data_IF_606461210969
#
_entry.id   IF_606461210969
#
_cell.length_a   1.000
_cell.length_b   1.000
_cell.length_c   1.000
_cell.angle_alpha   90.00
_cell.angle_beta   90.00
_cell.angle_gamma   90.00
#
_symmetry.space_group_name_H-M   'P 1'
#
loop_
_entity.id
_entity.type
_entity.pdbx_description
1 polymer ?
#
# COMPACT_ATOMS: atom_id res chain seq x y z
N UNK A 1 -15.95 11.91 4.60
CA UNK A 1 -16.90 11.93 5.41
C UNK A 1 -16.82 10.68 6.26
N UNK A 2 -17.28 9.76 5.51
CA UNK A 2 -17.78 8.43 6.54
C UNK A 2 -16.63 7.85 7.61
N UNK A 3 -15.63 7.86 6.97
CA UNK A 3 -14.17 7.56 7.78
C UNK A 3 -14.22 8.37 8.89
N UNK A 4 -14.07 9.95 8.67
CA UNK A 4 -13.97 10.77 9.82
C UNK A 4 -14.79 10.92 10.84
N UNK A 5 -15.91 10.90 10.43
CA UNK A 5 -17.00 10.62 11.21
C UNK A 5 -16.84 9.07 12.13
N UNK A 6 -16.74 7.99 11.63
CA UNK A 6 -16.49 6.92 12.66
C UNK A 6 -15.62 6.97 13.53
N UNK A 7 -14.50 7.87 13.22
CA UNK A 7 -12.96 8.15 14.07
C UNK A 7 -13.48 8.66 14.57
N UNK A 8 -14.45 10.24 14.99
CA UNK A 8 -14.90 10.86 15.86
C UNK A 8 -15.69 10.40 17.17
N UNK A 9 -16.65 9.25 16.22
CA UNK A 9 -17.37 8.37 17.40
C UNK A 9 -16.91 7.49 18.14
N UNK A 10 -15.57 6.74 17.85
CA UNK A 10 -14.68 5.35 18.25
C UNK A 10 -13.53 5.99 18.64
N UNK A 11 -12.88 6.74 18.31
CA UNK A 11 -11.21 6.94 18.39
C UNK A 11 -10.53 6.53 17.37
N UNK A 12 -11.19 5.49 17.02
CA UNK A 12 -10.15 4.86 15.81
C UNK A 12 -11.39 4.61 14.29
N UNK A 13 -10.70 3.72 13.60
CA UNK A 13 -11.48 3.00 12.62
C UNK A 13 -11.30 2.32 12.11
N UNK A 14 -10.35 1.41 12.40
CA UNK A 14 -10.64 -0.09 12.44
C UNK A 14 -10.76 -0.40 13.61
N UNK A 15 -11.36 -2.04 14.33
CA UNK A 15 -11.67 -2.41 15.56
C UNK A 15 -10.38 -2.70 16.76
N UNK A 16 -9.53 -3.11 16.10
CA UNK A 16 -7.76 -3.23 16.49
C UNK A 16 -6.88 -2.24 16.66
N UNK A 17 -7.36 -1.09 16.52
CA UNK A 17 -6.26 0.42 16.30
C UNK A 17 -4.95 0.37 15.45
N UNK A 18 -5.51 -0.76 14.43
CA UNK A 18 -4.62 -0.58 13.09
C UNK A 18 -5.15 0.28 12.37
N UNK A 19 -3.79 0.93 12.13
CA UNK A 19 -4.16 2.27 10.59
C UNK A 19 -4.37 1.57 9.48
N UNK A 20 -5.54 2.15 9.05
CA UNK A 20 -6.05 2.06 7.27
C UNK A 20 -5.09 2.73 6.37
N UNK A 21 -4.87 1.72 5.68
CA UNK A 21 -3.70 2.58 4.39
C UNK A 21 -5.02 2.93 3.33
N UNK A 22 -4.78 4.57 2.96
CA UNK A 22 -6.03 5.15 1.92
C UNK A 22 -5.03 5.01 0.54
N UNK A 23 -5.47 4.53 -0.44
CA UNK A 23 -4.56 4.38 -1.61
C UNK A 23 -5.73 5.56 -2.51
N UNK A 24 -4.84 6.75 -3.05
CA UNK A 24 -5.63 8.17 -3.33
C UNK A 24 -4.97 7.31 -5.34
N UNK A 25 -5.39 7.54 -6.19
CA UNK A 25 -5.11 7.05 -7.23
C UNK A 25 -5.37 8.41 -8.53
N UNK A 26 -4.32 9.20 -7.97
CA UNK A 26 -4.56 9.85 -9.34
C UNK A 26 -4.63 10.04 -11.00
N UNK A 27 -5.85 10.21 -11.63
CA UNK A 27 -5.68 9.85 -13.23
C UNK A 27 -5.89 11.41 -13.90
N UNK A 28 -5.96 12.47 -13.17
CA UNK A 28 -5.80 13.22 -13.76
C UNK A 28 -4.05 14.19 -13.93
N UNK A 29 -4.02 15.69 -14.08
CA UNK A 29 -2.78 16.09 -13.17
C UNK A 29 -2.28 16.18 -12.41
N UNK A 30 -1.35 15.68 -11.99
CA UNK A 30 -0.92 15.31 -10.73
C UNK A 30 -0.55 16.79 -9.90
N UNK A 31 0.16 17.75 -10.14
CA UNK A 31 0.35 18.74 -9.21
C UNK A 31 -1.19 19.48 -8.85
N UNK A 32 -1.85 19.70 -10.14
CA UNK A 32 -3.02 20.55 -10.01
C UNK A 32 -3.51 19.88 -9.07
N UNK A 33 -4.07 18.33 -8.80
CA UNK A 33 -4.94 17.06 -7.89
C UNK A 33 -4.41 16.98 -7.15
N UNK A 34 -3.47 17.24 -6.40
CA UNK A 34 -2.52 17.03 -5.51
C UNK A 34 -2.70 18.50 -4.64
N UNK A 35 -2.50 19.47 -5.40
CA UNK A 35 -2.46 20.78 -4.74
C UNK A 35 -3.82 21.30 -3.66
N UNK A 36 -4.81 20.20 -4.21
CA UNK A 36 -6.36 19.66 -3.68
C UNK A 36 -6.89 19.48 -2.68
N UNK A 37 -6.15 17.98 -2.76
CA UNK A 37 -6.01 16.53 -2.06
C UNK A 37 -5.50 17.65 -1.07
N UNK A 38 -4.00 18.21 -0.77
CA UNK A 38 -3.09 18.19 0.20
C UNK A 38 -3.98 19.46 1.15
N UNK A 39 -4.84 20.46 0.08
CA UNK A 39 -6.22 21.16 1.56
C UNK A 39 -7.10 20.74 1.96
N UNK A 40 -7.49 19.35 1.44
CA UNK A 40 -8.13 18.55 1.97
C UNK A 40 -7.87 17.68 3.20
N UNK A 41 -6.63 17.47 2.69
CA UNK A 41 -6.18 16.38 4.23
C UNK A 41 -5.69 17.20 5.03
N UNK A 42 -5.02 17.99 5.68
CA UNK A 42 -5.46 19.24 6.24
C UNK A 42 -6.40 19.35 7.43
N UNK A 43 -7.50 19.40 6.74
CA UNK A 43 -9.19 18.91 7.24
C UNK A 43 -9.14 18.15 8.09
N UNK A 44 -8.68 16.79 8.21
CA UNK A 44 -8.44 15.98 8.88
C UNK A 44 -7.23 15.44 9.56
N UNK A 45 -6.39 16.16 9.57
CA UNK A 45 -5.42 16.17 10.12
C UNK A 45 -5.13 15.17 11.50
N UNK A 46 -6.02 15.04 12.31
CA UNK A 46 -6.44 14.56 13.85
C UNK A 46 -5.80 13.01 13.15
N UNK A 47 -6.88 12.38 12.12
CA UNK A 47 -6.88 10.95 11.73
C UNK A 47 -5.99 10.64 10.95
N UNK A 48 -5.20 11.89 10.34
CA UNK A 48 -4.15 11.15 9.15
C UNK A 48 -2.57 11.19 10.24
N UNK A 49 -1.89 10.15 9.80
CA UNK A 49 -0.89 9.96 9.62
C UNK A 49 -0.13 11.10 9.36
N UNK A 50 1.07 11.32 10.17
CA UNK A 50 1.77 12.66 9.51
C UNK A 50 3.27 12.51 9.69
N UNK A 51 4.09 12.95 8.51
CA UNK A 51 5.28 13.36 8.65
C UNK A 51 5.97 15.01 9.16
N UNK A 52 5.87 15.46 9.95
CA UNK A 52 7.07 16.80 10.40
C UNK A 52 8.37 16.53 10.90
N UNK A 53 9.25 17.40 10.27
CA UNK A 53 10.42 17.58 10.33
C UNK A 53 11.52 16.26 10.79
N UNK A 54 11.05 15.59 9.45
CA UNK A 54 11.68 13.96 9.37
C UNK A 54 10.98 12.92 9.96
N UNK A 55 10.21 13.47 11.04
CA UNK A 55 9.65 12.28 12.17
C UNK A 55 8.07 12.50 12.08
N UNK A 56 8.18 10.68 11.71
CA UNK A 56 6.55 9.82 11.41
C UNK A 56 5.73 9.63 12.77
N UNK A 57 4.52 10.04 12.55
CA UNK A 57 3.89 9.81 13.58
C UNK A 57 2.49 9.04 12.85
N UNK A 58 2.29 8.08 13.31
CA UNK A 58 1.20 6.87 12.68
C UNK A 58 -0.28 6.90 13.72
N UNK A 59 -1.03 7.44 12.19
CA UNK A 59 -2.32 7.69 13.34
C UNK A 59 -3.52 6.60 12.53
N UNK A 60 -4.73 6.79 12.50
CA UNK A 60 -5.60 5.97 12.29
C UNK A 60 -5.50 5.97 10.71
N UNK A 61 -5.14 7.12 10.00
CA UNK A 61 -5.29 6.87 8.81
C UNK A 61 -3.98 6.88 7.76
N UNK A 62 -3.20 6.05 6.97
CA UNK A 62 -1.99 6.32 6.23
C UNK A 62 -2.70 6.92 4.84
N UNK A 63 -2.12 7.82 4.02
CA UNK A 63 -2.59 8.68 2.52
C UNK A 63 -1.90 8.19 1.84
N UNK A 64 -1.72 7.39 1.14
CA UNK A 64 -0.42 6.78 0.11
C UNK A 64 -0.90 7.56 -1.42
N UNK A 65 -0.46 8.27 -2.04
CA UNK A 65 -0.82 9.13 -3.22
C UNK A 65 0.06 7.51 -4.67
N UNK A 66 -1.27 7.61 -5.43
CA UNK A 66 -0.51 6.32 -6.63
C UNK A 66 -0.91 6.98 -7.90
N UNK A 67 -0.76 6.49 -9.17
CA UNK A 67 -1.57 6.85 -10.38
C UNK A 67 0.22 7.96 -10.98
N UNK A 68 -0.69 9.19 -11.13
CA UNK A 68 -0.11 10.00 -11.35
C UNK A 68 0.84 10.97 -10.36
N UNK A 69 1.85 10.84 -9.56
CA UNK A 69 2.21 11.09 -8.28
C UNK A 69 2.84 12.33 -8.59
N UNK A 70 2.95 13.33 -7.86
CA UNK A 70 3.81 15.08 -7.99
C UNK A 70 4.49 14.64 -6.67
N UNK A 71 5.79 13.88 -7.38
CA UNK A 71 6.89 13.23 -5.80
C UNK A 71 7.36 14.40 -5.37
N UNK A 72 7.90 15.37 -6.10
CA UNK A 72 8.39 16.58 -5.58
C UNK A 72 7.74 17.59 -4.07
N UNK A 73 6.41 17.53 -5.42
CA UNK A 73 5.11 18.15 -3.81
C UNK A 73 4.90 17.29 -2.72
N UNK A 74 5.03 16.42 -2.94
CA UNK A 74 4.81 15.41 -1.97
C UNK A 74 6.04 15.46 -0.88
N UNK A 75 7.08 15.22 -1.40
CA UNK A 75 8.45 15.27 -0.79
C UNK A 75 8.64 16.18 0.27
N UNK A 76 8.63 17.89 -0.55
CA UNK A 76 8.59 19.27 0.03
C UNK A 76 7.60 19.53 1.24
N UNK A 77 6.35 18.91 1.34
CA UNK A 77 5.66 18.95 1.97
C UNK A 77 5.58 19.02 3.78
N UNK A 78 5.55 20.01 4.85
CA UNK A 78 5.96 19.79 5.66
C UNK A 78 5.06 20.27 6.46
N UNK A 79 4.27 20.16 7.13
CA UNK A 79 4.06 18.79 8.01
C UNK A 79 2.98 18.28 6.26
N UNK A 80 3.93 16.63 6.46
CA UNK A 80 3.70 15.90 5.18
C UNK A 80 2.35 14.78 5.80
N UNK A 81 0.88 15.18 5.17
CA UNK A 81 -0.06 13.70 5.42
C UNK A 81 -0.09 12.76 4.34
N UNK A 82 0.47 12.97 3.64
CA UNK A 82 0.51 11.56 1.93
C UNK A 82 1.83 11.13 1.85
N UNK A 83 2.08 9.69 1.75
CA UNK A 83 2.97 9.31 1.19
C UNK A 83 2.70 8.90 -0.39
N UNK A 84 4.11 8.11 -1.07
CA UNK A 84 3.97 8.21 -2.44
C UNK A 84 3.78 6.41 -2.28
N UNK A 85 3.09 5.77 -3.07
CA UNK A 85 2.63 4.98 -4.02
C UNK A 85 4.26 4.37 -4.50
N UNK A 86 5.21 3.46 -4.01
CA UNK A 86 6.55 3.21 -5.07
C UNK A 86 6.14 1.94 -5.93
N UNK A 87 7.10 1.94 -7.07
CA UNK A 87 7.25 0.63 -7.76
C UNK A 87 8.56 0.15 -7.35
N UNK A 88 8.77 -1.35 -8.22
CA UNK A 88 9.39 -2.37 -7.86
C UNK A 88 10.96 -1.71 -8.10
N UNK A 89 10.94 -0.68 -9.38
CA UNK A 89 12.18 -0.08 -9.42
C UNK A 89 12.35 1.18 -8.68
N UNK A 90 11.94 1.29 -7.56
CA UNK A 90 12.52 2.30 -6.73
C UNK A 90 12.63 1.56 -5.27
N UNK A 91 12.70 0.20 -4.96
CA UNK A 91 13.78 -0.80 -3.91
C UNK A 91 14.97 -0.26 -4.82
N UNK A 92 15.58 -0.33 -5.70
CA UNK A 92 16.63 -0.07 -6.60
C UNK A 92 17.45 1.22 -6.24
N UNK A 93 16.66 2.09 -5.77
CA UNK A 93 17.30 3.20 -5.42
C UNK A 93 16.93 3.77 -3.82
N UNK A 94 18.06 4.43 -2.84
CA UNK A 94 17.88 4.35 -1.16
C UNK A 94 16.85 5.57 -1.43
N UNK A 95 15.28 5.25 -1.27
CA UNK A 95 14.19 5.77 -1.26
C UNK A 95 13.63 5.38 0.23
N UNK A 96 13.49 6.46 1.17
CA UNK A 96 13.07 6.47 2.64
C UNK A 96 12.28 5.78 2.61
N UNK A 97 11.42 4.83 3.55
CA UNK A 97 10.20 4.38 3.63
C UNK A 97 9.75 5.38 4.80
N UNK A 98 9.54 6.72 5.13
CA UNK A 98 9.13 7.60 5.46
C UNK A 98 7.94 8.19 4.26
N UNK A 99 8.89 8.44 2.85
CA UNK A 99 7.83 8.64 1.83
C UNK A 99 7.54 7.69 0.84
N UNK A 100 8.10 6.74 0.76
CA UNK A 100 7.45 5.70 0.47
C UNK A 100 7.25 4.31 1.12
N UNK A 101 6.44 3.73 1.81
CA UNK A 101 5.95 2.88 2.90
C UNK A 101 5.40 1.68 2.05
N UNK A 102 5.26 1.82 0.57
CA UNK A 102 4.20 1.26 0.17
C UNK A 102 5.29 0.86 -1.12
N UNK A 103 5.08 -0.20 -1.73
CA UNK A 103 6.57 -0.51 -2.98
C UNK A 103 4.75 -1.57 -3.35
N UNK A 104 3.76 -0.54 -5.02
CA UNK A 104 2.99 -1.47 -5.12
C UNK A 104 3.07 -2.00 -7.32
N UNK A 105 2.79 -2.79 -7.83
CA UNK A 105 3.26 -2.63 -8.95
C UNK A 105 2.43 -3.79 -9.77
N UNK A 106 2.74 -3.52 -10.99
CA UNK A 106 1.60 -4.55 -11.85
C UNK A 106 2.14 -5.93 -12.29
N UNK A 107 1.37 -7.26 -11.33
CA UNK A 107 1.81 -8.54 -11.66
C UNK A 107 2.29 -8.87 -12.91
N UNK A 108 1.46 -8.35 -13.95
CA UNK A 108 1.89 -9.06 -14.90
C UNK A 108 2.71 -8.40 -16.08
N UNK A 109 3.30 -7.20 -15.43
CA UNK A 109 4.41 -6.87 -16.25
C UNK A 109 6.19 -7.43 -15.40
N UNK A 110 5.96 -8.03 -14.36
CA UNK A 110 6.95 -8.97 -13.31
C UNK A 110 6.93 -10.38 -13.27
N UNK A 111 5.87 -10.90 -13.56
CA UNK A 111 5.25 -12.60 -13.76
C UNK A 111 3.85 -12.96 -14.53
N UNK A 112 4.40 -14.16 -15.15
CA UNK A 112 3.63 -14.62 -16.45
C UNK A 112 2.87 -16.40 -15.61
N UNK A 113 2.88 -16.18 -14.39
CA UNK A 113 2.36 -17.49 -13.46
C UNK A 113 0.68 -16.52 -13.33
N UNK A 114 -0.54 -17.27 -13.46
CA UNK A 114 -1.73 -16.85 -13.64
C UNK A 114 -2.62 -17.48 -12.51
N UNK A 115 -2.08 -18.39 -11.56
CA UNK A 115 -2.54 -18.75 -10.42
C UNK A 115 -3.46 -20.36 -11.18
N UNK A 116 -2.91 -20.88 -11.58
CA UNK A 116 -3.67 -22.18 -12.40
C UNK A 116 -1.65 -23.10 -12.62
N UNK A 117 -2.35 -24.50 -11.43
CA UNK A 117 -1.16 -25.03 -11.30
C UNK A 117 0.20 -24.74 -10.70
N UNK A 118 1.02 -25.28 -10.48
CA UNK A 118 2.53 -24.98 -10.23
C UNK A 118 2.61 -23.74 -10.39
N UNK A 119 3.35 -23.17 -9.73
CA UNK A 119 4.25 -21.30 -10.04
C UNK A 119 5.30 -22.14 -10.07
N UNK A 120 6.36 -21.50 -11.48
CA UNK A 120 7.65 -21.69 -11.61
C UNK A 120 8.13 -21.56 -10.71
N UNK A 121 9.37 -22.70 -10.41
CA UNK A 121 10.24 -22.26 -9.38
C UNK A 121 11.25 -20.67 -9.18
N UNK A 122 11.30 -20.39 -10.66
CA UNK A 122 12.20 -18.99 -11.09
C UNK A 122 11.76 -17.63 -10.46
N UNK A 123 10.16 -17.85 -10.86
CA UNK A 123 9.20 -17.02 -10.37
C UNK A 123 9.20 -16.87 -8.87
N UNK A 124 8.28 -17.37 -8.30
CA UNK A 124 9.02 -17.98 -6.60
C UNK A 124 10.22 -17.22 -6.26
N UNK A 125 11.50 -18.04 -6.69
CA UNK A 125 12.12 -17.30 -6.03
C UNK A 125 12.70 -15.56 -6.25
N UNK A 126 12.01 -15.61 -7.64
CA UNK A 126 11.79 -13.42 -7.51
C UNK A 126 10.81 -13.21 -7.12
N UNK A 127 9.84 -13.93 -6.98
CA UNK A 127 8.79 -13.19 -5.89
C UNK A 127 9.07 -12.88 -4.70
N UNK A 128 10.08 -14.36 -3.74
CA UNK A 128 10.61 -13.98 -2.65
C UNK A 128 11.70 -13.03 -2.14
N UNK A 129 12.95 -12.33 -3.39
CA UNK A 129 13.94 -11.58 -3.29
C UNK A 129 13.02 -10.01 -3.11
N UNK A 130 11.86 -10.16 -4.12
CA UNK A 130 11.70 -8.94 -4.12
C UNK A 130 10.42 -8.21 -3.01
N UNK A 131 10.26 -9.31 -2.39
CA UNK A 131 10.44 -9.24 -0.91
C UNK A 131 11.18 -8.92 0.43
N UNK A 132 11.91 -10.18 0.31
CA UNK A 132 12.84 -10.02 1.35
C UNK A 132 13.18 -8.36 1.14
N UNK A 133 13.80 -7.97 -0.44
CA UNK A 133 14.20 -6.26 -0.64
C UNK A 133 13.19 -5.11 -0.05
N UNK A 134 12.21 -5.28 -0.31
CA UNK A 134 10.95 -4.71 0.40
C UNK A 134 11.02 -4.46 1.93
N UNK A 135 11.02 -5.56 2.46
CA UNK A 135 11.53 -5.78 3.99
C UNK A 135 12.49 -5.46 4.27
N UNK A 136 13.41 -5.34 4.04
CA UNK A 136 15.17 -4.69 4.34
C UNK A 136 15.12 -3.24 4.58
N UNK A 137 14.33 -2.79 3.48
CA UNK A 137 13.87 -1.22 3.67
C UNK A 137 12.85 -0.99 4.16
N UNK A 138 12.22 -1.50 4.88
CA UNK A 138 10.95 -1.16 5.93
C UNK A 138 10.03 -0.48 5.22
N UNK A 139 9.38 -1.41 3.75
CA UNK A 139 8.75 -0.85 2.92
C UNK A 139 7.72 -2.57 3.04
N UNK A 140 6.46 -2.18 2.85
CA UNK A 140 5.49 -2.72 2.28
C UNK A 140 5.29 -3.50 0.84
N UNK A 141 4.69 -4.92 0.34
CA UNK A 141 4.93 -5.29 -0.86
C UNK A 141 3.38 -5.34 -1.39
N UNK A 142 3.04 -4.56 -2.29
CA UNK A 142 1.58 -4.98 -2.66
C UNK A 142 2.00 -5.64 -4.27
N UNK A 143 1.01 -6.01 -5.29
CA UNK A 143 0.84 -6.13 -6.30
C UNK A 143 -1.16 -6.24 -6.80
N UNK A 144 -1.19 -5.13 -7.86
CA UNK A 144 -2.09 -5.01 -8.38
C UNK A 144 -2.20 -5.59 -9.95
N UNK A 145 -3.87 -6.04 -10.89
CA UNK A 145 -3.56 -7.09 -11.80
C UNK A 145 -3.59 -8.44 -11.85
N UNK A 146 -3.42 -8.45 -10.41
CA UNK A 146 -3.35 -10.08 -10.07
C UNK A 146 -4.67 -10.94 -10.31
N UNK A 147 -4.21 -12.22 -10.82
CA UNK A 147 -5.46 -13.26 -11.43
C UNK A 147 -6.11 -13.53 -9.48
N UNK A 148 -7.33 -13.80 -9.36
CA UNK A 148 -8.35 -13.47 -8.82
C UNK A 148 -8.45 -15.59 -8.12
N UNK A 149 -7.29 -15.80 -7.79
CA UNK A 149 -6.86 -17.22 -7.88
C UNK A 149 -6.50 -17.46 -6.17
N UNK A 150 -6.99 -18.62 -6.03
CA UNK A 150 -6.59 -19.19 -4.36
C UNK A 150 -5.18 -19.92 -4.54
N UNK A 151 -4.72 -20.08 -5.20
CA UNK A 151 -3.35 -20.52 -5.89
C UNK A 151 -2.17 -19.74 -5.38
N UNK A 152 -2.59 -18.47 -6.31
CA UNK A 152 -1.72 -16.96 -6.42
C UNK A 152 -1.82 -16.68 -4.98
N UNK A 153 -3.06 -16.53 -4.18
CA UNK A 153 -3.52 -15.98 -2.90
C UNK A 153 -2.29 -16.73 -2.11
N UNK A 154 -2.00 -18.12 -1.96
CA UNK A 154 -1.21 -18.87 -1.37
C UNK A 154 0.47 -18.49 -1.75
N UNK A 155 0.74 -18.33 -3.15
CA UNK A 155 1.99 -17.77 -3.49
C UNK A 155 2.50 -16.60 -2.77
N UNK A 156 1.30 -15.71 -2.84
CA UNK A 156 1.69 -14.45 -2.10
C UNK A 156 2.05 -14.50 -0.91
N UNK A 157 0.94 -15.13 0.00
CA UNK A 157 1.06 -15.40 1.47
C UNK A 157 1.99 -15.51 1.85
N UNK A 158 2.66 -17.54 1.21
CA UNK A 158 3.93 -17.64 1.44
C UNK A 158 5.06 -17.39 1.38
N UNK A 159 5.30 -16.14 -0.03
CA UNK A 159 6.37 -15.35 -0.23
C UNK A 159 6.36 -13.78 1.17
N UNK A 160 4.83 -13.66 1.78
CA UNK A 160 5.04 -12.82 2.67
C UNK A 160 5.07 -11.57 2.15
N UNK A 161 4.63 -11.37 1.15
CA UNK A 161 3.52 -9.76 0.78
C UNK A 161 2.75 -9.62 1.08
N UNK A 162 2.64 -8.03 1.41
CA UNK A 162 2.14 -7.80 2.61
C UNK A 162 0.94 -7.31 2.64
N UNK A 163 0.44 -7.29 1.43
CA UNK A 163 -1.08 -6.38 0.80
C UNK A 163 -1.35 -7.69 -0.36
N UNK A 164 -2.80 -8.36 -0.18
CA UNK A 164 -2.94 -9.30 -1.60
C UNK A 164 -3.89 -8.08 -1.86
N UNK A 165 -3.81 -7.78 -3.53
CA UNK A 165 -4.94 -6.98 -3.91
C UNK A 165 -6.23 -7.63 -4.51
N UNK A 166 -7.52 -7.58 -4.71
CA UNK A 166 -8.33 -8.22 -5.23
C UNK A 166 -9.45 -7.30 -5.23
N UNK A 167 -10.51 -7.48 -6.02
CA UNK A 167 -11.92 -7.43 -6.48
C UNK A 167 -12.81 -8.11 -5.69
N UNK A 168 -12.47 -8.84 -5.45
CA UNK A 168 -13.56 -9.91 -5.18
C UNK A 168 -13.33 -10.29 -2.99
N UNK A 169 -13.55 -9.14 -2.25
CA UNK A 169 -13.16 -9.10 -0.70
C UNK A 169 -13.86 -9.80 -0.39
N UNK A 170 -15.10 -9.90 -0.46
CA UNK A 170 -15.45 -11.54 0.25
C UNK A 170 -15.23 -12.25 0.21
N UNK A 171 -14.87 -13.23 -1.09
CA UNK A 171 -13.86 -14.17 -1.53
C UNK A 171 -12.68 -14.50 -1.02
N UNK A 172 -11.80 -13.38 -0.92
CA UNK A 172 -10.32 -13.13 -0.74
C UNK A 172 -10.64 -13.37 0.94
N UNK A 173 -11.61 -13.19 1.70
CA UNK A 173 -11.39 -12.83 3.05
C UNK A 173 -11.96 -14.09 3.72
N UNK A 174 -12.91 -14.74 2.98
CA UNK A 174 -13.09 -16.10 3.60
C UNK A 174 -12.46 -17.20 3.43
N UNK A 175 -11.48 -17.24 2.15
CA UNK A 175 -10.36 -17.59 1.97
C UNK A 175 -9.02 -17.58 3.56
N UNK A 176 -8.64 -16.13 3.61
CA UNK A 176 -7.98 -16.49 4.36
C UNK A 176 -8.26 -16.74 5.70
N UNK A 177 -9.34 -17.03 6.16
CA UNK A 177 -10.10 -16.93 7.66
C UNK A 177 -10.22 -18.68 7.13
N UNK A 178 -10.29 -19.22 6.31
CA UNK A 178 -9.82 -20.65 6.30
C UNK A 178 -8.91 -21.32 6.25
N UNK A 179 -7.50 -20.29 6.60
CA UNK A 179 -6.06 -20.62 6.68
C UNK A 179 -5.64 -20.63 7.77
N UNK A 180 -4.76 -21.51 8.09
CA UNK A 180 -4.26 -21.85 9.61
C UNK A 180 -3.61 -20.72 10.15
N UNK A 181 -3.54 -20.18 11.19
CA UNK A 181 -3.06 -18.88 11.35
C UNK A 181 -1.82 -19.18 11.87
N UNK A 182 -1.15 -18.33 11.10
CA UNK A 182 0.45 -18.11 11.67
C UNK A 182 0.92 -17.45 12.76
#
# INVERSE_FOLDING_TARGET
QPLFQRFQDNGCILADDCSLTLLVDIKSSAEATYAVLARQLVQYADMLSVTKDDQFQQRSVTVIVSGNRPLESIASSNPRYACVDGRLEDLNQSKTSLLYPLISDNWRLHFRYRGQGEMPQAERDKLREVVGQAKTQGKRLRFWATPESPDLWQELLDAGVDLIGTDQLTRLHDWLRSQPKR
#
